data_IF_689657304966
#
_entry.id   IF_689657304966
#
_cell.length_a   1.000
_cell.length_b   1.000
_cell.length_c   1.000
_cell.angle_alpha   90.00
_cell.angle_beta   90.00
_cell.angle_gamma   90.00
#
_symmetry.space_group_name_H-M   'P 1'
#
loop_
_entity.id
_entity.type
_entity.pdbx_description
1 polymer ?
#
# COMPACT_ATOMS: atom_id res chain seq x y z
N UNK A 1 8.26 -16.33 -37.64
CA UNK A 1 7.23 -15.61 -36.32
C UNK A 1 6.67 -14.73 -36.41
N UNK A 2 5.05 -15.22 -36.95
CA UNK A 2 3.98 -14.44 -37.47
C UNK A 2 3.09 -13.46 -36.08
N UNK A 3 3.73 -11.95 -36.14
CA UNK A 3 2.80 -11.60 -35.08
C UNK A 3 1.11 -11.97 -35.20
N UNK A 4 0.80 -12.65 -34.28
CA UNK A 4 -0.74 -12.42 -34.41
C UNK A 4 -1.27 -11.35 -33.83
N UNK A 5 -1.62 -10.30 -34.76
CA UNK A 5 -2.46 -9.10 -34.56
C UNK A 5 -3.95 -9.53 -33.92
N UNK A 6 -3.77 -9.76 -32.29
CA UNK A 6 -5.67 -10.09 -31.82
C UNK A 6 -6.24 -8.78 -32.26
N UNK A 7 -7.24 -9.13 -33.44
CA UNK A 7 -8.43 -8.90 -34.12
C UNK A 7 -9.24 -8.02 -32.71
N UNK A 8 -9.11 -7.25 -32.09
CA UNK A 8 -10.04 -6.71 -30.73
C UNK A 8 -11.27 -6.54 -31.48
N UNK A 9 -11.90 -6.27 -32.51
CA UNK A 9 -12.86 -6.49 -33.00
C UNK A 9 -13.70 -7.65 -33.12
N UNK A 10 -13.15 -9.28 -32.52
CA UNK A 10 -13.75 -10.24 -32.48
C UNK A 10 -14.54 -10.09 -30.86
N UNK A 11 -13.52 -9.27 -30.13
CA UNK A 11 -13.70 -9.45 -28.62
C UNK A 11 -14.84 -8.50 -28.36
N UNK A 12 -14.62 -7.79 -29.44
CA UNK A 12 -15.91 -6.45 -29.17
C UNK A 12 -17.45 -6.36 -29.81
N UNK A 13 -17.78 -7.61 -29.73
CA UNK A 13 -19.38 -8.19 -29.95
C UNK A 13 -20.19 -8.51 -29.23
N UNK A 14 -21.51 -8.00 -28.84
CA UNK A 14 -21.65 -6.71 -28.35
C UNK A 14 -21.40 -6.49 -26.49
N UNK A 15 -21.22 -5.83 -25.93
CA UNK A 15 -21.78 -4.95 -25.04
C UNK A 15 -22.99 -4.33 -25.50
N UNK A 16 -23.80 -4.95 -25.57
CA UNK A 16 -25.04 -3.89 -25.71
C UNK A 16 -25.38 -3.62 -24.01
N UNK A 17 -24.80 -2.31 -24.25
CA UNK A 17 -25.69 -1.18 -22.60
C UNK A 17 -26.91 -1.76 -23.04
N UNK A 18 -27.90 -2.49 -21.48
CA UNK A 18 -29.13 -2.80 -22.05
C UNK A 18 -30.03 -1.43 -21.85
N UNK A 19 -30.39 -0.99 -22.84
CA UNK A 19 -31.78 0.35 -23.01
C UNK A 19 -32.61 -0.07 -21.49
N UNK A 20 -31.63 1.09 -20.65
CA UNK A 20 -32.88 1.15 -19.92
C UNK A 20 -33.77 2.19 -20.26
N UNK A 21 -35.17 1.89 -20.31
CA UNK A 21 -36.46 2.48 -20.06
C UNK A 21 -36.45 4.47 -19.15
N UNK A 22 -35.19 4.02 -18.52
CA UNK A 22 -34.83 5.33 -17.41
C UNK A 22 -33.75 5.66 -17.26
N UNK A 23 -33.28 7.24 -17.16
CA UNK A 23 -31.59 7.80 -16.58
C UNK A 23 -31.34 6.93 -15.84
N UNK A 24 -30.07 5.78 -15.94
CA UNK A 24 -29.60 5.06 -15.29
C UNK A 24 -28.00 5.58 -15.20
N UNK A 25 -27.37 5.88 -13.99
CA UNK A 25 -25.77 5.85 -14.24
C UNK A 25 -25.35 4.87 -14.44
N UNK A 26 -24.52 4.53 -15.11
CA UNK A 26 -23.65 3.70 -15.18
C UNK A 26 -22.32 3.73 -14.66
N UNK A 27 -21.14 2.98 -14.30
CA UNK A 27 -20.20 2.79 -13.00
C UNK A 27 -19.29 1.62 -13.88
N UNK A 28 -18.27 1.97 -14.63
CA UNK A 28 -16.94 1.07 -15.28
C UNK A 28 -15.83 0.71 -13.68
N UNK A 29 -15.64 -0.16 -13.73
CA UNK A 29 -15.10 -1.04 -12.56
C UNK A 29 -13.25 -1.27 -13.76
N UNK A 30 -12.47 -1.63 -13.71
CA UNK A 30 -11.34 -2.47 -14.10
C UNK A 30 -10.13 -2.12 -13.83
N UNK A 31 -9.15 -2.50 -13.99
CA UNK A 31 -7.40 -2.36 -13.79
C UNK A 31 -7.49 -1.57 -14.94
N UNK A 32 -5.96 -0.47 -15.06
CA UNK A 32 -5.11 0.04 -15.81
C UNK A 32 -4.98 -0.64 -16.88
N UNK A 33 -5.25 -0.10 -18.22
CA UNK A 33 -4.57 -0.75 -19.76
C UNK A 33 -5.67 -1.85 -19.93
N UNK A 34 -7.03 -2.06 -19.45
CA UNK A 34 -7.66 -3.35 -19.92
C UNK A 34 -8.97 -2.37 -21.16
N UNK A 35 -8.64 -1.43 -22.01
CA UNK A 35 -9.56 -1.35 -22.68
C UNK A 35 -10.73 -0.30 -22.40
N UNK A 36 -10.58 0.37 -21.28
CA UNK A 36 -12.06 0.72 -20.45
C UNK A 36 -12.17 1.92 -21.73
N UNK A 37 -10.45 2.45 -21.83
CA UNK A 37 -11.07 4.04 -22.81
C UNK A 37 -11.53 3.58 -24.45
N UNK A 38 -10.78 2.54 -24.92
CA UNK A 38 -11.33 1.84 -26.01
C UNK A 38 -13.26 1.55 -26.16
N UNK A 39 -14.00 0.42 -25.30
CA UNK A 39 -14.94 1.13 -24.64
C UNK A 39 -15.73 2.28 -24.66
N UNK A 40 -15.38 2.89 -24.27
CA UNK A 40 -16.18 4.52 -23.49
C UNK A 40 -15.82 5.72 -25.46
N UNK A 41 -14.55 5.15 -26.25
CA UNK A 41 -14.50 5.73 -27.47
C UNK A 41 -15.89 5.06 -28.24
N UNK A 42 -15.50 3.95 -28.44
CA UNK A 42 -16.80 3.33 -29.27
C UNK A 42 -18.57 3.47 -29.11
N UNK A 43 -18.63 3.38 -27.32
CA UNK A 43 -19.74 4.20 -26.84
C UNK A 43 -20.18 5.65 -27.42
N UNK A 44 -18.91 6.22 -28.04
CA UNK A 44 -19.19 7.76 -27.90
C UNK A 44 -20.06 7.65 -29.36
N UNK A 45 -18.79 6.63 -30.22
CA UNK A 45 -19.66 6.73 -31.62
C UNK A 45 -20.75 6.96 -31.83
N UNK A 46 -21.36 5.74 -31.04
CA UNK A 46 -22.76 5.26 -31.96
C UNK A 46 -23.65 6.18 -31.01
N UNK A 47 -23.71 7.42 -30.26
CA UNK A 47 -23.94 8.51 -29.13
C UNK A 47 -23.30 9.67 -29.55
N UNK A 48 -24.26 10.88 -30.50
CA UNK A 48 -23.83 12.01 -30.36
C UNK A 48 -23.86 12.69 -29.30
N UNK A 49 -24.73 12.56 -28.32
CA UNK A 49 -24.97 13.19 -27.26
C UNK A 49 -24.05 12.57 -26.11
N UNK A 50 -22.60 12.21 -26.33
CA UNK A 50 -21.69 11.67 -25.02
C UNK A 50 -20.80 12.69 -25.13
N UNK A 51 -20.40 13.63 -23.74
CA UNK A 51 -19.40 14.22 -23.33
C UNK A 51 -18.32 13.18 -22.83
N UNK A 52 -17.23 13.08 -23.69
CA UNK A 52 -16.06 12.68 -22.91
C UNK A 52 -15.36 13.64 -22.45
N UNK A 53 -14.73 13.57 -21.06
CA UNK A 53 -14.06 14.27 -19.92
C UNK A 53 -12.73 13.28 -20.68
N UNK A 54 -11.65 13.80 -21.08
CA UNK A 54 -10.34 13.15 -21.05
C UNK A 54 -9.63 13.61 -20.09
N UNK A 55 -8.65 13.39 -19.34
CA UNK A 55 -7.84 13.99 -18.35
C UNK A 55 -6.53 13.91 -19.22
N UNK A 56 -6.19 14.76 -19.49
CA UNK A 56 -4.76 15.27 -20.23
C UNK A 56 -3.59 14.37 -19.46
N UNK A 57 -2.52 14.02 -20.54
CA UNK A 57 -1.51 13.58 -19.71
C UNK A 57 -0.62 14.35 -18.85
N UNK A 58 -0.82 15.63 -19.09
CA UNK A 58 -0.13 16.99 -17.95
C UNK A 58 -0.99 16.68 -16.73
N UNK A 59 -2.79 16.70 -16.34
CA UNK A 59 -3.24 16.80 -15.62
C UNK A 59 -2.95 14.93 -14.56
N UNK A 60 -2.80 14.38 -15.48
CA UNK A 60 -2.44 12.88 -14.78
C UNK A 60 -0.73 12.94 -14.39
N UNK A 61 0.53 13.73 -14.80
CA UNK A 61 1.59 13.48 -14.20
C UNK A 61 1.39 14.63 -12.98
N UNK A 62 -0.18 15.53 -13.33
CA UNK A 62 0.19 16.42 -12.15
C UNK A 62 -0.25 15.75 -10.75
N UNK A 63 -1.73 15.02 -11.08
CA UNK A 63 -1.52 14.33 -10.16
C UNK A 63 -0.73 13.55 -9.48
N UNK A 64 -0.17 12.56 -10.14
CA UNK A 64 0.82 11.63 -9.32
C UNK A 64 1.89 12.36 -9.21
N UNK A 65 2.35 13.63 -9.13
CA UNK A 65 3.32 14.38 -8.51
C UNK A 65 2.38 14.80 -6.46
N UNK A 66 1.82 15.46 -6.79
CA UNK A 66 0.62 15.78 -5.92
C UNK A 66 0.72 14.38 -4.85
N UNK A 67 0.23 13.07 -5.36
CA UNK A 67 -0.05 11.89 -4.88
C UNK A 67 1.70 11.46 -4.26
N UNK A 68 2.78 11.90 -4.59
CA UNK A 68 3.96 11.42 -4.33
C UNK A 68 4.00 12.31 -3.08
N UNK A 69 4.18 13.58 -3.53
CA UNK A 69 4.18 14.87 -2.76
C UNK A 69 3.47 14.12 -1.41
N UNK A 70 2.10 14.28 -1.43
CA UNK A 70 1.50 13.40 0.00
C UNK A 70 2.14 12.46 0.71
N UNK A 71 2.52 11.43 -0.52
CA UNK A 71 3.30 10.56 0.33
C UNK A 71 4.31 10.75 1.10
N UNK A 72 5.12 11.33 0.47
CA UNK A 72 6.57 12.44 1.02
C UNK A 72 6.06 13.07 2.26
N UNK A 73 5.13 13.75 2.69
CA UNK A 73 4.09 14.19 3.74
C UNK A 73 4.27 13.18 4.87
N UNK A 74 3.20 12.43 4.49
CA UNK A 74 2.77 11.40 5.11
C UNK A 74 4.24 10.39 5.78
N UNK A 75 4.81 10.55 4.75
CA UNK A 75 6.16 9.18 5.49
C UNK A 75 7.16 10.44 6.17
N UNK A 76 7.42 11.74 6.29
CA UNK A 76 7.79 12.59 7.15
C UNK A 76 6.62 12.44 8.72
N UNK A 77 6.07 12.37 8.67
CA UNK A 77 4.57 12.50 9.68
C UNK A 77 5.20 10.93 10.54
N UNK A 78 5.05 9.81 9.52
CA UNK A 78 5.09 8.85 10.66
C UNK A 78 6.69 9.10 11.17
N UNK A 79 7.53 8.75 10.20
CA UNK A 79 8.88 9.11 11.07
C UNK A 79 8.80 9.37 12.12
N UNK A 80 8.73 11.22 12.27
CA UNK A 80 8.56 11.92 13.59
C UNK A 80 7.84 11.11 14.69
N UNK A 81 6.55 10.28 14.58
CA UNK A 81 6.20 9.97 15.78
C UNK A 81 6.79 8.95 15.79
N UNK A 82 7.14 8.19 14.67
CA UNK A 82 8.06 6.74 15.33
C UNK A 82 9.86 7.31 15.92
N UNK A 83 10.05 8.63 16.10
CA UNK A 83 11.21 9.00 16.98
C UNK A 83 10.82 9.53 18.23
N UNK A 84 9.18 9.87 18.22
CA UNK A 84 9.02 10.83 19.15
C UNK A 84 8.63 9.61 20.35
N UNK A 85 7.59 8.47 19.64
CA UNK A 85 7.19 7.11 20.64
C UNK A 85 8.86 6.74 21.36
N UNK A 86 9.74 6.89 20.20
CA UNK A 86 10.73 5.97 20.57
C UNK A 86 11.79 6.42 21.95
N UNK A 87 11.38 8.04 21.77
CA UNK A 87 12.64 8.59 22.55
C UNK A 87 11.59 8.98 23.88
N UNK A 88 10.35 8.54 24.08
CA UNK A 88 9.79 8.23 25.28
C UNK A 88 9.96 6.82 26.08
N UNK A 89 10.58 5.99 25.14
CA UNK A 89 9.78 4.24 25.78
C UNK A 89 11.17 3.47 25.29
N UNK A 90 12.58 4.30 24.84
CA UNK A 90 13.98 3.90 24.67
C UNK A 90 14.27 2.93 26.09
N UNK A 91 14.31 3.67 27.31
CA UNK A 91 14.24 3.68 28.70
C UNK A 91 13.70 2.73 29.30
N UNK A 92 12.26 2.35 28.85
CA UNK A 92 11.20 1.48 29.36
C UNK A 92 11.41 0.18 29.19
N UNK A 93 11.80 -0.96 30.49
CA UNK A 93 12.57 -1.98 30.45
C UNK A 93 11.09 -2.89 29.73
N UNK A 94 9.56 -2.58 30.23
CA UNK A 94 8.53 -3.24 28.99
C UNK A 94 8.54 -3.32 27.76
N UNK A 95 8.47 -2.20 27.09
CA UNK A 95 8.39 -1.99 25.59
C UNK A 95 10.06 -2.78 25.12
N UNK A 96 11.02 -2.37 25.44
CA UNK A 96 11.92 -3.20 25.07
C UNK A 96 11.99 -4.71 25.11
N UNK A 97 11.68 -5.40 26.17
CA UNK A 97 11.54 -6.56 26.56
C UNK A 97 10.57 -7.40 25.55
N UNK A 98 9.56 -6.32 25.35
CA UNK A 98 8.69 -6.77 24.39
C UNK A 98 9.34 -6.71 22.89
N UNK A 99 9.95 -5.70 22.28
CA UNK A 99 10.04 -5.67 21.20
C UNK A 99 11.97 -6.66 20.87
N UNK A 100 12.70 -6.82 21.95
CA UNK A 100 13.23 -7.83 21.76
C UNK A 100 12.74 -9.38 21.71
N UNK A 101 11.63 -9.62 22.60
CA UNK A 101 10.78 -10.92 22.48
C UNK A 101 10.48 -11.47 21.14
N UNK A 102 9.73 -10.07 20.47
CA UNK A 102 9.46 -10.76 19.25
C UNK A 102 10.34 -10.15 18.04
N UNK A 103 11.43 -9.77 18.47
CA UNK A 103 12.55 -9.62 17.35
C UNK A 103 13.55 -11.39 17.44
N UNK A 104 13.82 -11.73 18.75
CA UNK A 104 14.28 -12.92 18.72
C UNK A 104 13.31 -13.88 18.18
N UNK A 105 12.29 -13.88 18.21
CA UNK A 105 11.53 -14.99 17.60
C UNK A 105 11.09 -14.87 16.22
N UNK A 106 10.96 -13.82 15.33
CA UNK A 106 11.13 -13.74 14.38
C UNK A 106 12.19 -13.68 13.67
N UNK A 107 13.66 -13.29 14.21
CA UNK A 107 14.29 -13.87 13.81
C UNK A 107 15.69 -14.76 14.70
N UNK A 108 15.91 -16.08 14.32
CA UNK A 108 17.19 -16.43 15.14
C UNK A 108 18.46 -16.68 15.30
N UNK A 109 18.36 -15.41 16.20
CA UNK A 109 19.82 -14.64 17.18
C UNK A 109 20.37 -15.08 17.69
N UNK A 110 20.15 -16.64 17.66
CA UNK A 110 21.53 -17.32 18.61
C UNK A 110 21.00 -17.25 20.36
N UNK A 111 22.65 -17.24 20.65
CA UNK A 111 22.83 -16.73 21.87
C UNK A 111 23.37 -15.21 22.24
N UNK A 112 22.84 -14.78 21.46
CA UNK A 112 23.22 -13.27 20.75
C UNK A 112 22.00 -12.29 21.06
N UNK A 113 22.27 -10.91 22.26
CA UNK A 113 20.98 -10.46 22.58
C UNK A 113 20.82 -9.28 21.30
N UNK A 114 19.65 -8.99 21.17
CA UNK A 114 19.91 -7.73 20.10
C UNK A 114 20.32 -6.10 20.76
N UNK A 115 20.85 -5.30 19.85
CA UNK A 115 21.11 -4.20 20.58
C UNK A 115 20.22 -3.28 20.36
N UNK A 116 20.35 -2.23 21.32
CA UNK A 116 19.40 -1.43 21.53
C UNK A 116 19.67 -0.39 19.84
N UNK A 117 20.21 -0.40 18.75
CA UNK A 117 20.01 0.00 17.80
C UNK A 117 19.10 -0.57 16.83
N UNK A 118 19.16 -2.08 17.12
CA UNK A 118 18.85 -3.18 16.04
C UNK A 118 17.07 -3.56 16.64
N UNK A 119 17.11 -3.47 18.02
CA UNK A 119 15.66 -2.85 18.34
C UNK A 119 14.70 -1.53 17.75
N UNK A 120 15.58 -0.50 17.95
CA UNK A 120 15.41 0.87 17.20
C UNK A 120 14.70 0.62 15.75
N UNK A 121 15.48 -0.22 15.01
CA UNK A 121 15.81 -0.52 13.36
C UNK A 121 14.42 -1.52 12.57
N UNK A 122 14.15 -1.99 14.01
CA UNK A 122 12.89 -3.07 13.89
C UNK A 122 11.95 -2.14 14.03
N UNK A 123 11.73 -1.36 15.21
CA UNK A 123 10.67 -0.94 15.61
C UNK A 123 10.57 0.53 14.36
N UNK A 124 11.12 1.14 13.65
CA UNK A 124 11.46 1.60 12.91
C UNK A 124 11.05 1.51 11.83
N UNK A 125 11.06 -0.16 11.73
CA UNK A 125 10.74 -0.47 10.06
C UNK A 125 8.87 -0.66 9.47
N UNK A 126 8.18 -0.49 11.06
CA UNK A 126 7.18 -1.05 10.66
C UNK A 126 5.96 0.44 10.31
N UNK A 127 4.95 -0.42 9.66
CA UNK A 127 4.07 0.91 8.78
C UNK A 127 3.18 1.39 9.50
N UNK A 128 2.22 2.30 9.05
CA UNK A 128 1.02 3.30 9.89
C UNK A 128 0.50 2.38 10.71
N UNK A 129 -0.61 1.20 10.24
CA UNK A 129 -0.73 0.59 11.02
C UNK A 129 -0.09 -0.01 12.10
N UNK A 130 0.81 -0.72 11.84
CA UNK A 130 1.45 -1.39 13.30
C UNK A 130 1.30 -0.21 14.60
N UNK A 131 2.30 1.04 13.71
CA UNK A 131 2.40 2.20 14.76
C UNK A 131 1.37 2.25 15.01
N UNK A 132 0.48 2.68 14.25
CA UNK A 132 -1.32 3.29 15.20
C UNK A 132 -1.96 1.91 16.15
N UNK A 133 -1.55 0.75 16.23
CA UNK A 133 -1.60 -0.13 16.86
C UNK A 133 -1.09 0.03 18.26
N UNK A 134 0.24 -0.40 18.51
CA UNK A 134 1.16 0.27 19.69
C UNK A 134 0.56 1.55 20.26
N UNK A 135 0.45 2.46 19.64
CA UNK A 135 0.52 3.87 20.25
C UNK A 135 -1.62 3.90 21.18
N UNK A 136 -1.90 3.22 20.64
CA UNK A 136 -3.31 2.84 20.47
C UNK A 136 -3.70 1.81 22.02
N UNK A 137 -3.30 0.60 21.74
CA UNK A 137 -3.06 -0.57 22.83
C UNK A 137 -1.99 -0.60 23.89
N UNK A 138 -1.08 -0.23 23.16
CA UNK A 138 0.44 -0.58 23.87
C UNK A 138 1.05 -1.95 22.92
N UNK A 139 1.84 -2.60 23.37
CA UNK A 139 2.82 -3.36 22.73
C UNK A 139 2.92 -5.02 23.09
N UNK A 140 2.07 -4.79 25.11
CA UNK A 140 2.44 -5.57 25.34
C UNK A 140 0.56 -6.69 25.05
N UNK A 141 0.13 -5.86 24.99
CA UNK A 141 -1.41 -6.42 23.98
C UNK A 141 -1.28 -7.29 23.08
N UNK A 142 -2.29 -8.45 23.39
CA UNK A 142 -2.12 -9.69 22.44
C UNK A 142 -2.16 -9.52 20.73
N UNK A 143 -3.19 -8.60 20.63
CA UNK A 143 -3.68 -8.54 19.39
C UNK A 143 -2.44 -7.72 18.48
N UNK A 144 -1.79 -6.68 19.00
CA UNK A 144 -0.75 -6.13 18.57
C UNK A 144 0.25 -6.79 18.39
N UNK A 145 0.83 -7.64 19.20
CA UNK A 145 2.16 -8.61 18.90
C UNK A 145 1.21 -9.46 18.31
N UNK A 146 0.47 -10.38 17.74
CA UNK A 146 0.24 -10.97 16.73
C UNK A 146 0.19 -10.25 15.68
N UNK A 147 -0.45 -8.95 15.40
CA UNK A 147 -0.07 -8.32 14.05
C UNK A 147 1.02 -8.05 14.16
N UNK A 148 2.25 -7.64 14.67
CA UNK A 148 3.80 -7.45 14.51
C UNK A 148 4.44 -8.69 13.86
N UNK A 149 4.11 -9.72 14.75
CA UNK A 149 4.81 -11.18 14.13
C UNK A 149 4.29 -11.31 12.74
N UNK A 150 3.12 -11.36 12.37
CA UNK A 150 2.84 -11.71 10.85
C UNK A 150 3.51 -10.64 10.22
N UNK A 151 3.22 -9.12 10.33
CA UNK A 151 4.57 -8.25 9.48
C UNK A 151 5.69 -8.30 9.58
N UNK A 152 6.10 -8.74 10.80
CA UNK A 152 7.67 -9.44 10.76
C UNK A 152 8.12 -10.38 9.92
N UNK A 153 7.28 -11.33 9.90
CA UNK A 153 7.28 -12.47 8.84
C UNK A 153 7.46 -11.99 7.56
N UNK A 154 6.22 -11.25 7.10
CA UNK A 154 5.87 -10.45 5.99
C UNK A 154 7.09 -9.81 5.38
N UNK A 155 8.00 -9.45 6.12
CA UNK A 155 9.09 -8.03 6.07
C UNK A 155 10.36 -9.06 6.02
N UNK A 156 10.51 -10.11 6.62
CA UNK A 156 11.93 -10.84 7.41
C UNK A 156 12.96 -10.64 6.56
N UNK A 157 12.72 -10.87 5.16
CA UNK A 157 14.05 -10.69 3.66
C UNK A 157 14.40 -9.12 4.16
N UNK A 158 13.41 -8.00 3.95
CA UNK A 158 13.87 -6.78 4.27
C UNK A 158 14.40 -6.22 5.60
N UNK A 159 14.33 -6.66 6.76
CA UNK A 159 14.92 -6.83 7.85
C UNK A 159 15.69 -7.34 8.20
N UNK A 160 15.85 -8.38 7.66
CA UNK A 160 17.80 -8.56 7.68
C UNK A 160 18.20 -7.90 6.63
N UNK A 161 18.46 -7.22 6.12
CA UNK A 161 19.23 -6.42 5.12
C UNK A 161 19.63 -5.28 5.93
N UNK A 162 18.63 -4.74 6.49
CA UNK A 162 18.13 -3.25 7.32
C UNK A 162 18.40 -3.31 8.65
N UNK A 163 18.65 -4.59 9.08
CA UNK A 163 18.91 -4.50 10.87
C UNK A 163 20.55 -5.17 10.87
N UNK A 164 21.08 -6.15 10.15
CA UNK A 164 21.94 -7.00 10.28
C UNK A 164 22.99 -6.65 8.75
N UNK A 165 22.42 -6.07 7.80
CA UNK A 165 23.93 -5.87 6.72
C UNK A 165 24.20 -4.57 7.03
#
# INVERSE_FOLDING_TARGET
>A
MTKDIFLTSKLLNPFNLPQQDKPGHQIMFGTPRYGKSIIIEELAKNNPNIVILDVSEKEQKEHQEERKLEQEADAKRLLAVKETFWSHTKDDAQTIDSLKYILLETFNFGETEPSLEQLKAFFMSFDDYIIGQIISWGIDDTEVRQSIYEYSNEIQEQLMSEIFG
#
